data_IF_219532984434
#
_entry.id   IF_219532984434
#
_cell.length_a   1.000
_cell.length_b   1.000
_cell.length_c   1.000
_cell.angle_alpha   90.00
_cell.angle_beta   90.00
_cell.angle_gamma   90.00
#
_symmetry.space_group_name_H-M   'P 1'
#
loop_
_entity.id
_entity.type
_entity.pdbx_description
1 polymer ?
#
# COMPACT_ATOMS: atom_id res chain seq x y z
N UNK A 1 5.97 18.86 67.38
CA UNK A 1 6.42 20.20 66.81
C UNK A 1 5.35 20.17 65.42
N UNK A 2 4.18 20.60 65.88
CA UNK A 2 3.15 20.68 64.53
C UNK A 2 3.85 22.08 63.67
N UNK A 3 3.80 21.14 61.73
CA UNK A 3 3.98 22.71 61.15
C UNK A 3 2.50 22.50 60.41
N UNK A 4 1.59 23.57 60.18
CA UNK A 4 0.38 23.20 59.56
C UNK A 4 0.94 24.42 58.36
N UNK A 5 0.54 23.14 57.05
CA UNK A 5 0.25 24.25 55.71
C UNK A 5 -0.77 24.63 55.20
N UNK A 6 -1.35 25.11 55.41
CA UNK A 6 -2.88 25.80 54.24
C UNK A 6 -2.78 25.55 53.11
N UNK A 7 -4.05 24.80 52.58
CA UNK A 7 -4.70 24.45 51.48
C UNK A 7 -5.16 25.23 51.04
N UNK A 8 -4.76 26.49 50.35
CA UNK A 8 -5.54 27.79 49.37
C UNK A 8 -7.06 26.91 48.55
N UNK A 9 -8.21 27.49 48.95
CA UNK A 9 -9.39 27.35 48.23
C UNK A 9 -9.43 27.67 46.38
N UNK A 10 -9.22 27.12 45.41
CA UNK A 10 -9.07 27.83 43.60
C UNK A 10 -11.00 27.81 44.21
N UNK A 11 -11.61 29.27 43.57
CA UNK A 11 -12.52 29.66 43.23
C UNK A 11 -12.81 28.59 41.68
N UNK A 12 -13.70 28.28 41.37
CA UNK A 12 -13.96 28.28 39.97
C UNK A 12 -14.18 29.17 39.11
N UNK A 13 -13.60 29.08 37.87
CA UNK A 13 -13.49 29.98 36.22
C UNK A 13 -14.73 29.98 35.67
N UNK A 14 -15.83 31.05 35.77
CA UNK A 14 -17.16 31.25 35.39
C UNK A 14 -16.30 31.09 33.82
N UNK A 15 -16.98 29.92 32.67
CA UNK A 15 -16.69 29.48 31.87
C UNK A 15 -17.66 30.59 30.60
N UNK A 16 -17.62 31.82 29.81
CA UNK A 16 -18.19 32.16 29.18
C UNK A 16 -18.35 31.93 28.10
N UNK A 17 -19.74 30.98 27.42
CA UNK A 17 -20.15 30.20 26.62
C UNK A 17 -19.73 31.02 25.51
N UNK A 18 -19.42 31.21 24.73
CA UNK A 18 -19.28 31.43 23.38
C UNK A 18 -20.34 30.66 22.48
N UNK A 19 -21.37 31.12 22.56
CA UNK A 19 -21.95 30.45 21.18
C UNK A 19 -21.46 30.91 19.77
N UNK A 20 -20.30 30.20 19.13
CA UNK A 20 -19.95 30.28 17.94
C UNK A 20 -21.09 29.41 16.72
N UNK A 21 -21.84 30.71 16.22
CA UNK A 21 -22.60 30.17 15.54
C UNK A 21 -22.13 29.38 14.21
N UNK A 22 -22.11 28.28 14.04
CA UNK A 22 -21.49 27.23 13.20
C UNK A 22 -22.34 27.81 11.73
N UNK A 23 -21.97 28.67 10.96
CA UNK A 23 -22.57 29.06 9.56
C UNK A 23 -22.28 27.73 8.64
N UNK A 24 -23.42 26.92 8.58
CA UNK A 24 -23.09 25.75 7.73
C UNK A 24 -23.09 26.01 6.39
N UNK A 25 -21.50 26.63 5.93
CA UNK A 25 -21.79 27.01 4.52
C UNK A 25 -21.24 25.75 3.88
N UNK A 26 -22.49 24.80 3.07
CA UNK A 26 -22.23 24.06 2.07
C UNK A 26 -21.48 24.50 0.95
N UNK A 27 -20.20 24.16 1.48
CA UNK A 27 -19.30 24.48 0.03
C UNK A 27 -19.57 23.47 -0.97
N UNK A 28 -20.24 23.75 -1.58
CA UNK A 28 -20.70 23.19 -3.17
C UNK A 28 -19.11 22.77 -3.92
N UNK A 29 -18.63 21.80 -3.68
CA UNK A 29 -17.29 21.58 -4.59
C UNK A 29 -17.96 20.81 -5.41
N UNK A 30 -17.40 21.91 -6.46
CA UNK A 30 -17.86 20.84 -8.06
C UNK A 30 -17.10 19.72 -8.28
N UNK A 31 -17.39 18.70 -8.89
CA UNK A 31 -16.48 17.61 -8.97
C UNK A 31 -15.17 17.99 -9.66
N UNK A 32 -14.04 17.47 -9.34
CA UNK A 32 -12.52 17.54 -9.11
C UNK A 32 -12.63 16.79 -10.79
N UNK A 33 -13.21 16.02 -11.02
CA UNK A 33 -13.54 14.56 -12.32
C UNK A 33 -14.98 15.16 -13.39
N UNK A 34 -14.62 15.86 -14.88
CA UNK A 34 -16.14 16.45 -15.36
C UNK A 34 -16.21 15.07 -15.91
N UNK A 35 -17.70 14.98 -15.22
CA UNK A 35 -18.94 14.14 -15.69
C UNK A 35 -18.87 12.73 -14.13
N UNK A 36 -18.34 12.92 -13.02
CA UNK A 36 -18.29 12.06 -12.22
C UNK A 36 -20.06 12.28 -11.72
N UNK A 37 -20.45 10.85 -11.20
CA UNK A 37 -21.71 10.62 -10.70
C UNK A 37 -22.15 12.04 -9.35
N UNK A 38 -22.98 12.43 -9.60
CA UNK A 38 -23.65 13.42 -8.49
C UNK A 38 -23.68 12.97 -7.12
N UNK A 39 -24.11 11.76 -7.43
CA UNK A 39 -24.83 10.61 -6.26
C UNK A 39 -24.36 9.21 -6.39
N UNK A 40 -24.31 8.14 -5.41
CA UNK A 40 -24.57 6.87 -5.60
C UNK A 40 -26.34 6.63 -5.98
N UNK A 41 -26.80 5.50 -6.55
CA UNK A 41 -27.44 5.19 -7.52
C UNK A 41 -27.90 3.55 -7.18
N UNK A 42 -28.73 2.94 -6.69
CA UNK A 42 -28.64 1.41 -6.75
C UNK A 42 -30.20 0.87 -7.50
N UNK A 43 -29.67 0.27 -8.56
CA UNK A 43 -30.63 -0.15 -9.48
C UNK A 43 -31.42 -1.56 -9.08
N UNK A 44 -30.34 -2.37 -8.78
CA UNK A 44 -30.85 -3.69 -8.33
C UNK A 44 -29.87 -4.51 -7.06
N UNK A 45 -30.38 -5.44 -6.62
CA UNK A 45 -29.89 -5.69 -5.32
C UNK A 45 -28.66 -5.60 -5.21
N UNK A 46 -27.08 -6.09 -4.52
CA UNK A 46 -26.09 -6.26 -5.24
C UNK A 46 -25.21 -7.68 -4.25
N UNK A 47 -25.63 -8.50 -4.88
CA UNK A 47 -24.80 -8.39 -6.78
C UNK A 47 -26.16 -8.90 -7.60
N UNK A 48 -26.67 -8.18 -8.11
CA UNK A 48 -27.57 -7.97 -9.35
C UNK A 48 -27.42 -9.54 -10.45
N UNK A 49 -28.58 -9.30 -10.79
CA UNK A 49 -28.90 -10.56 -11.90
C UNK A 49 -27.87 -11.11 -13.30
N UNK A 50 -27.16 -9.84 -13.88
CA UNK A 50 -25.93 -9.97 -14.55
C UNK A 50 -24.43 -9.85 -13.35
N UNK A 51 -24.13 -9.56 -12.59
CA UNK A 51 -23.27 -9.86 -11.82
C UNK A 51 -23.29 -11.14 -11.30
N UNK A 52 -24.40 -11.76 -11.01
CA UNK A 52 -24.53 -13.40 -10.26
C UNK A 52 -24.20 -14.35 -11.59
N UNK A 53 -24.52 -14.09 -12.74
CA UNK A 53 -24.43 -14.97 -13.84
C UNK A 53 -22.87 -14.88 -14.14
N UNK A 54 -22.07 -13.20 -14.29
CA UNK A 54 -21.09 -13.62 -14.30
C UNK A 54 -19.97 -14.04 -13.41
N UNK A 55 -20.40 -14.03 -12.17
CA UNK A 55 -19.69 -14.48 -10.73
C UNK A 55 -19.60 -16.12 -11.10
N UNK A 56 -20.84 -16.70 -11.88
CA UNK A 56 -21.16 -17.88 -12.06
C UNK A 56 -19.98 -18.49 -12.86
N UNK A 57 -19.65 -17.83 -13.99
CA UNK A 57 -18.99 -18.36 -14.68
C UNK A 57 -17.56 -18.23 -14.53
N UNK A 58 -16.52 -17.02 -13.56
CA UNK A 58 -15.87 -16.67 -12.75
C UNK A 58 -15.26 -18.01 -12.01
N UNK A 59 -16.00 -18.63 -11.06
CA UNK A 59 -16.01 -19.46 -10.51
C UNK A 59 -15.58 -20.83 -10.39
N UNK A 60 -15.76 -20.87 -12.02
CA UNK A 60 -15.49 -22.43 -12.59
C UNK A 60 -13.61 -22.36 -12.95
N UNK A 61 -13.28 -20.71 -12.59
CA UNK A 61 -11.57 -20.96 -12.77
C UNK A 61 -11.11 -19.98 -12.32
N UNK A 62 -11.59 -19.36 -10.98
CA UNK A 62 -11.04 -18.61 -10.09
C UNK A 62 -11.95 -18.69 -8.60
N UNK A 63 -11.35 -18.57 -7.22
CA UNK A 63 -12.09 -18.71 -6.41
C UNK A 63 -12.92 -17.19 -5.69
N UNK A 64 -14.13 -17.74 -6.23
CA UNK A 64 -15.19 -16.02 -5.80
C UNK A 64 -15.37 -15.98 -4.23
N UNK A 65 -14.81 -16.84 -3.54
CA UNK A 65 -15.27 -16.99 -1.98
C UNK A 65 -15.15 -15.40 -1.49
N UNK A 66 -14.17 -14.75 -1.73
CA UNK A 66 -13.81 -13.09 -1.50
C UNK A 66 -14.43 -12.58 -2.17
N UNK A 67 -15.44 -12.67 -2.86
CA UNK A 67 -15.90 -11.56 -4.43
C UNK A 67 -17.23 -10.92 -3.31
N UNK A 68 -16.81 -9.60 -3.30
CA UNK A 68 -17.83 -8.57 -2.51
C UNK A 68 -18.84 -8.42 -3.61
N UNK A 69 -18.40 -7.85 -5.57
CA UNK A 69 -19.17 -7.28 -6.34
C UNK A 69 -18.26 -7.35 -7.39
N UNK A 70 -19.11 -7.84 -8.36
CA UNK A 70 -18.07 -7.27 -9.81
C UNK A 70 -18.60 -6.02 -10.21
N UNK A 71 -16.88 -5.42 -10.51
CA UNK A 71 -17.25 -4.04 -10.89
C UNK A 71 -17.23 -4.26 -12.76
N UNK A 72 -17.87 -2.94 -12.99
CA UNK A 72 -17.56 -2.50 -14.35
C UNK A 72 -16.74 -0.93 -14.61
N UNK A 73 -15.18 -1.01 -14.64
CA UNK A 73 -14.30 -0.10 -14.28
C UNK A 73 -14.46 0.54 -15.99
N UNK A 74 -15.27 0.11 -16.65
CA UNK A 74 -15.51 1.17 -17.50
C UNK A 74 -16.44 2.46 -17.34
N UNK A 75 -17.16 1.72 -16.68
CA UNK A 75 -18.22 3.06 -16.50
C UNK A 75 -18.18 3.58 -15.00
N UNK A 76 -17.19 2.74 -14.25
CA UNK A 76 -16.75 3.76 -13.19
C UNK A 76 -16.26 5.32 -13.38
N UNK A 77 -16.33 5.84 -12.22
CA UNK A 77 -15.52 7.21 -12.46
C UNK A 77 -15.24 8.49 -11.08
N UNK A 78 -14.24 8.77 -10.83
CA UNK A 78 -13.71 9.48 -9.75
C UNK A 78 -13.92 8.29 -8.89
N UNK A 79 -14.75 9.00 -7.75
CA UNK A 79 -15.13 8.23 -6.55
C UNK A 79 -16.00 7.13 -6.55
N UNK A 80 -16.54 6.89 -8.08
CA UNK A 80 -17.91 6.24 -7.63
C UNK A 80 -17.22 4.67 -8.86
N UNK A 81 -17.61 3.40 -8.16
CA UNK A 81 -17.29 2.47 -9.28
C UNK A 81 -18.92 1.75 -9.31
N UNK A 82 -18.76 1.34 -10.15
CA UNK A 82 -20.43 1.00 -11.08
C UNK A 82 -19.87 -0.53 -11.36
N UNK A 83 -20.93 -1.46 -11.41
CA UNK A 83 -21.19 -2.96 -10.97
C UNK A 83 -21.75 -3.25 -12.23
N UNK A 84 -21.91 -4.21 -13.18
CA UNK A 84 -22.23 -4.61 -14.44
C UNK A 84 -24.16 -4.53 -14.27
N UNK A 85 -24.80 -4.26 -13.28
CA UNK A 85 -26.01 -4.20 -13.53
C UNK A 85 -26.40 -2.47 -13.30
N UNK A 86 -25.61 -1.98 -13.04
CA UNK A 86 -25.93 -0.40 -13.24
C UNK A 86 -25.72 0.09 -11.97
N UNK A 87 -25.60 -0.23 -10.91
CA UNK A 87 -25.53 0.21 -9.79
C UNK A 87 -24.10 1.08 -8.97
N UNK A 88 -24.55 2.05 -9.07
CA UNK A 88 -23.36 3.51 -8.71
C UNK A 88 -23.25 3.50 -7.37
N UNK A 89 -21.56 3.23 -6.47
CA UNK A 89 -21.30 3.05 -5.71
C UNK A 89 -20.83 3.97 -5.18
N UNK A 90 -20.33 5.02 -3.75
CA UNK A 90 -19.49 5.87 -3.82
C UNK A 90 -18.50 4.93 -3.35
N UNK A 91 -17.15 5.03 -3.79
CA UNK A 91 -16.33 4.05 -3.06
C UNK A 91 -15.19 4.69 -1.93
N UNK A 92 -15.71 4.10 -0.92
CA UNK A 92 -14.66 4.54 0.27
C UNK A 92 -13.46 3.25 0.70
N UNK A 93 -13.80 2.22 -0.29
CA UNK A 93 -12.35 1.27 0.40
C UNK A 93 -11.17 1.46 -0.99
N UNK A 94 -11.84 1.97 -2.01
CA UNK A 94 -10.73 2.59 -2.69
C UNK A 94 -9.86 1.05 -3.42
N UNK A 95 -10.21 -0.17 -3.68
CA UNK A 95 -9.67 -1.47 -3.73
C UNK A 95 -8.54 -1.56 -3.04
N UNK A 96 -8.97 -1.48 -1.46
CA UNK A 96 -7.91 -1.48 -0.42
C UNK A 96 -6.48 0.20 -0.54
N UNK A 97 -7.21 0.83 -0.44
CA UNK A 97 -6.61 1.67 -0.62
C UNK A 97 -5.45 2.40 -1.82
N UNK A 98 -5.45 1.40 -3.01
CA UNK A 98 -4.57 1.56 -3.96
C UNK A 98 -5.34 2.45 -5.40
N UNK A 99 -6.37 2.59 -5.29
CA UNK A 99 -6.49 4.21 -6.33
C UNK A 99 -6.54 5.16 -6.06
N UNK A 100 -5.20 5.89 -5.96
CA UNK A 100 -4.58 7.13 -5.39
C UNK A 100 -5.81 8.33 -6.43
N UNK A 101 -6.46 8.44 -7.24
CA UNK A 101 -6.56 9.69 -7.95
C UNK A 101 -8.05 9.41 -8.84
N UNK A 102 -8.95 8.35 -8.19
CA UNK A 102 -9.96 8.12 -8.93
C UNK A 102 -10.32 7.17 -9.88
N UNK A 103 -10.99 6.80 -10.46
CA UNK A 103 -11.71 5.89 -11.45
C UNK A 103 -11.27 6.64 -13.10
N UNK A 104 -10.78 5.83 -13.97
CA UNK A 104 -10.60 6.69 -15.30
C UNK A 104 -10.69 7.97 -15.29
N UNK A 105 -9.26 8.41 -14.90
CA UNK A 105 -8.60 9.52 -14.50
C UNK A 105 -8.15 9.96 -16.00
N UNK A 106 -8.63 11.53 -16.56
CA UNK A 106 -7.95 11.09 -17.82
C UNK A 106 -6.13 11.92 -17.79
N UNK A 107 -5.79 12.46 -16.69
CA UNK A 107 -4.79 12.81 -16.82
C UNK A 107 -4.20 11.21 -16.72
N UNK A 108 -4.32 10.21 -15.96
CA UNK A 108 -4.01 9.11 -16.40
C UNK A 108 -3.85 8.28 -17.63
N UNK A 109 -5.25 8.31 -17.84
CA UNK A 109 -5.55 7.78 -19.80
C UNK A 109 -4.35 8.72 -20.42
N UNK A 110 -3.97 10.16 -20.12
CA UNK A 110 -3.28 10.49 -21.10
C UNK A 110 -1.85 10.33 -21.15
N UNK A 111 -1.67 9.80 -20.08
CA UNK A 111 -0.06 9.39 -19.25
C UNK A 111 0.19 7.71 -20.17
N UNK A 112 -1.10 6.76 -19.82
CA UNK A 112 -0.99 5.93 -20.04
C UNK A 112 -1.00 5.47 -21.65
N UNK A 113 -0.93 6.13 -22.27
CA UNK A 113 -1.08 6.49 -23.86
C UNK A 113 0.06 7.15 -24.46
N UNK A 114 1.01 7.63 -23.55
CA UNK A 114 2.15 8.61 -24.38
C UNK A 114 2.98 7.60 -24.71
N UNK A 115 4.23 8.12 -25.58
CA UNK A 115 5.19 7.60 -26.46
C UNK A 115 5.85 6.78 -25.27
N UNK A 116 6.27 7.67 -24.82
CA UNK A 116 7.35 7.56 -23.90
C UNK A 116 6.48 5.93 -22.76
N UNK A 117 5.37 5.63 -22.12
CA UNK A 117 4.44 4.57 -21.13
C UNK A 117 4.48 3.46 -22.04
N UNK A 118 3.97 3.69 -23.66
CA UNK A 118 3.77 2.95 -24.44
C UNK A 118 5.37 1.89 -24.58
N UNK A 119 6.19 2.57 -24.87
CA UNK A 119 7.84 2.47 -25.09
C UNK A 119 8.19 1.46 -23.71
N UNK A 120 8.05 1.89 -22.32
CA UNK A 120 8.03 1.54 -21.29
C UNK A 120 7.16 -0.09 -21.64
N UNK A 121 6.29 -0.29 -21.32
CA UNK A 121 5.48 -1.58 -21.59
C UNK A 121 5.57 -2.56 -22.40
N UNK A 122 5.79 -1.61 -23.41
CA UNK A 122 6.26 -3.09 -24.53
C UNK A 122 7.45 -3.79 -24.55
N UNK A 123 8.98 -2.96 -24.21
CA UNK A 123 9.92 -3.14 -23.71
C UNK A 123 10.55 -3.85 -22.62
N UNK A 124 9.46 -3.48 -21.44
CA UNK A 124 9.56 -4.00 -20.29
C UNK A 124 11.36 -4.28 -19.61
N UNK A 125 12.44 -3.45 -19.68
CA UNK A 125 13.83 -4.27 -19.18
C UNK A 125 13.99 -4.70 -18.17
N UNK A 126 15.18 -5.63 -18.07
CA UNK A 126 15.41 -5.95 -17.18
C UNK A 126 16.16 -4.95 -15.86
N UNK A 127 15.30 -4.45 -15.19
CA UNK A 127 16.20 -2.59 -14.65
C UNK A 127 17.56 -3.11 -14.31
N UNK A 128 17.91 -4.01 -13.22
CA UNK A 128 18.97 -3.97 -12.76
C UNK A 128 20.13 -4.21 -13.42
N UNK A 129 20.31 -4.41 -15.06
CA UNK A 129 21.20 -4.99 -16.12
C UNK A 129 21.39 -3.73 -17.48
N UNK A 130 19.74 -3.58 -17.63
CA UNK A 130 20.00 -2.70 -18.86
C UNK A 130 18.59 -1.78 -18.76
N UNK A 131 19.49 -0.59 -17.87
CA UNK A 131 18.11 0.61 -17.47
C UNK A 131 18.04 1.17 -18.67
N UNK A 132 17.16 1.99 -18.64
CA UNK A 132 16.94 2.92 -19.66
C UNK A 132 17.78 4.18 -19.33
N UNK A 133 18.35 5.31 -20.65
CA UNK A 133 18.90 5.94 -20.81
C UNK A 133 17.99 7.11 -19.58
N UNK A 134 17.33 7.32 -19.81
CA UNK A 134 16.51 8.02 -18.98
C UNK A 134 16.28 7.94 -17.62
N UNK A 135 16.64 6.49 -17.19
CA UNK A 135 16.01 5.89 -15.59
C UNK A 135 16.22 7.09 -14.36
N UNK A 136 17.17 7.53 -14.63
CA UNK A 136 17.48 8.31 -13.32
C UNK A 136 16.67 9.70 -13.17
N UNK A 137 16.42 10.14 -14.41
CA UNK A 137 15.34 11.20 -14.67
C UNK A 137 13.90 11.01 -14.14
N UNK A 138 13.65 9.62 -15.20
CA UNK A 138 12.29 8.64 -14.29
C UNK A 138 12.26 8.49 -12.56
N UNK A 139 13.30 8.79 -11.89
CA UNK A 139 13.74 8.47 -10.54
C UNK A 139 13.84 9.20 -9.72
N UNK A 140 14.25 10.56 -10.29
CA UNK A 140 14.94 11.96 -9.35
C UNK A 140 12.76 12.58 -9.57
N UNK A 141 12.81 12.76 -10.52
CA UNK A 141 11.86 13.54 -10.59
C UNK A 141 9.82 12.87 -10.50
N UNK A 142 10.19 11.50 -9.85
CA UNK A 142 9.16 10.28 -9.57
C UNK A 142 9.22 10.18 -8.11
N UNK A 143 9.99 9.19 -7.77
CA UNK A 143 9.23 8.63 -6.57
C UNK A 143 10.77 8.86 -5.60
N UNK A 144 11.55 9.81 -6.06
CA UNK A 144 12.30 10.33 -5.36
C UNK A 144 12.30 12.01 -4.82
N UNK A 145 11.40 12.48 -5.40
CA UNK A 145 10.83 13.86 -5.59
C UNK A 145 10.34 13.69 -3.78
N UNK A 146 9.76 12.76 -3.05
CA UNK A 146 8.48 12.71 -2.43
C UNK A 146 9.56 11.82 -1.08
N UNK A 147 11.09 11.49 -1.40
CA UNK A 147 11.89 10.96 -0.37
C UNK A 147 12.10 11.15 1.02
N UNK A 148 11.60 10.43 1.83
CA UNK A 148 11.92 10.93 3.41
C UNK A 148 13.35 11.44 3.85
N UNK A 149 13.61 12.65 4.46
CA UNK A 149 14.84 13.21 5.25
C UNK A 149 15.94 11.68 5.48
N UNK A 150 16.52 12.24 4.78
CA UNK A 150 18.06 11.11 4.92
C UNK A 150 18.11 9.80 3.76
N UNK A 151 16.94 9.33 3.61
CA UNK A 151 16.95 8.28 2.25
C UNK A 151 16.89 8.88 1.31
N UNK A 152 17.70 8.90 0.40
CA UNK A 152 18.43 8.79 -0.98
C UNK A 152 18.71 8.11 -2.23
N UNK A 153 17.96 6.55 -1.56
CA UNK A 153 18.44 5.78 -2.29
C UNK A 153 17.44 4.99 -2.76
N UNK A 154 17.18 4.25 -3.65
CA UNK A 154 16.22 3.52 -3.97
C UNK A 154 15.99 2.25 -4.99
N UNK A 155 15.78 1.13 -4.09
CA UNK A 155 15.63 0.19 -4.95
C UNK A 155 14.36 -0.30 -5.59
N UNK A 156 13.07 -0.29 -6.33
CA UNK A 156 12.34 -0.41 -6.80
C UNK A 156 11.66 -2.08 -7.01
N UNK A 157 10.58 -2.17 -6.49
CA UNK A 157 9.74 -3.56 -6.35
C UNK A 157 8.39 -3.24 -6.89
N UNK A 158 7.53 -4.68 -7.41
CA UNK A 158 6.71 -4.60 -7.91
C UNK A 158 5.36 -4.24 -7.22
N UNK A 159 5.06 -4.89 -5.91
CA UNK A 159 4.67 -4.76 -4.88
C UNK A 159 4.60 -4.73 -3.26
N UNK A 160 4.00 -4.64 -2.66
CA UNK A 160 4.19 -4.88 -0.91
C UNK A 160 4.89 -5.68 -0.49
N UNK A 161 4.58 -6.71 -0.96
CA UNK A 161 5.56 -7.82 -0.37
C UNK A 161 7.23 -7.82 -0.49
N UNK A 162 7.24 -8.25 -2.22
CA UNK A 162 8.79 -7.82 -2.84
C UNK A 162 9.23 -6.83 -1.98
N UNK A 163 8.68 -5.50 -2.10
CA UNK A 163 9.26 -4.26 -1.52
C UNK A 163 9.71 -4.52 -0.25
N UNK A 164 9.20 -5.49 0.86
CA UNK A 164 9.40 -5.36 2.44
C UNK A 164 10.52 -7.10 2.27
N UNK A 165 10.47 -7.67 1.41
CA UNK A 165 11.75 -8.57 1.63
C UNK A 165 12.49 -8.08 1.00
N UNK A 166 12.77 -7.65 0.10
CA UNK A 166 13.86 -6.39 -0.41
C UNK A 166 14.40 -5.70 0.55
N UNK A 167 13.39 -5.00 1.26
CA UNK A 167 13.99 -4.01 2.61
C UNK A 167 14.93 -5.51 4.10
N UNK A 168 13.98 -6.16 4.08
CA UNK A 168 14.57 -7.38 4.96
C UNK A 168 15.65 -7.73 4.77
N UNK A 169 15.75 -8.40 3.30
CA UNK A 169 17.58 -8.57 3.23
C UNK A 169 18.53 -7.70 3.24
N UNK A 170 18.00 -6.34 3.01
CA UNK A 170 19.00 -5.36 2.54
C UNK A 170 19.82 -5.10 4.21
N UNK A 171 18.55 -4.92 5.27
CA UNK A 171 18.90 -4.99 6.78
C UNK A 171 19.79 -6.18 7.21
N UNK A 172 19.06 -7.06 6.72
CA UNK A 172 20.13 -8.31 7.27
C UNK A 172 21.58 -8.56 6.57
N UNK A 173 21.90 -8.20 5.47
CA UNK A 173 23.17 -7.63 4.72
C UNK A 173 23.84 -7.08 5.37
N UNK A 174 23.30 -5.57 5.42
CA UNK A 174 23.60 -4.57 6.58
C UNK A 174 24.27 -4.97 7.87
N UNK A 175 23.39 -5.46 8.49
CA UNK A 175 23.74 -6.17 10.11
C UNK A 175 24.68 -7.68 9.73
N UNK A 176 24.88 -8.31 8.86
CA UNK A 176 26.18 -9.10 9.16
C UNK A 176 27.49 -8.37 8.54
N UNK A 177 27.57 -7.52 7.21
CA UNK A 177 28.21 -6.34 7.24
C UNK A 177 28.83 -5.86 8.34
N UNK A 178 27.88 -5.22 9.28
CA UNK A 178 28.64 -4.43 10.25
C UNK A 178 29.53 -5.86 11.15
N UNK A 179 28.56 -7.06 11.65
CA UNK A 179 29.32 -7.62 12.50
C UNK A 179 30.55 -8.33 11.84
N UNK A 180 31.01 -8.63 10.43
CA UNK A 180 32.11 -8.87 9.99
C UNK A 180 33.11 -7.96 9.55
N UNK A 181 33.04 -6.49 10.11
CA UNK A 181 33.57 -5.66 10.49
C UNK A 181 33.53 -4.37 9.56
N UNK A 182 32.80 -4.18 8.35
CA UNK A 182 32.94 -3.40 6.94
C UNK A 182 32.48 -3.81 5.60
N UNK A 183 32.10 -3.00 4.73
CA UNK A 183 32.27 -3.08 3.38
C UNK A 183 32.84 -3.70 3.03
N UNK A 184 34.15 -3.69 3.16
CA UNK A 184 35.50 -3.93 2.44
C UNK A 184 35.85 -5.85 2.65
N UNK A 185 35.38 -5.96 3.59
CA UNK A 185 35.54 -7.30 4.31
C UNK A 185 34.85 -8.50 3.24
N UNK A 186 35.75 -9.41 2.54
CA UNK A 186 35.60 -10.65 1.58
C UNK A 186 34.67 -11.45 3.04
N UNK A 187 34.08 -12.12 2.37
CA UNK A 187 33.19 -13.83 2.59
C UNK A 187 34.10 -14.63 2.96
N UNK A 188 34.05 -15.60 3.88
CA UNK A 188 35.08 -17.19 4.18
C UNK A 188 34.83 -17.68 2.89
N UNK A 189 35.26 -18.72 2.96
CA UNK A 189 35.07 -19.86 2.44
C UNK A 189 34.03 -20.81 2.86
N UNK A 190 33.82 -20.60 4.22
CA UNK A 190 32.19 -21.02 5.03
C UNK A 190 31.61 -20.41 4.95
N UNK A 191 31.34 -19.15 5.00
CA UNK A 191 30.08 -18.47 4.73
C UNK A 191 29.78 -19.09 3.20
N UNK A 192 30.63 -19.09 2.42
CA UNK A 192 30.13 -19.00 0.85
C UNK A 192 29.70 -20.40 0.92
N UNK A 193 30.11 -21.78 1.12
CA UNK A 193 29.68 -22.87 0.95
C UNK A 193 28.08 -23.49 2.40
N UNK A 194 28.38 -22.70 2.79
CA UNK A 194 27.43 -23.21 4.18
C UNK A 194 25.77 -22.23 3.48
N UNK A 195 25.86 -21.30 3.16
CA UNK A 195 24.95 -20.58 2.65
C UNK A 195 23.86 -21.13 1.52
N UNK A 196 25.04 -22.04 0.57
CA UNK A 196 24.05 -22.75 -0.62
C UNK A 196 23.39 -23.87 0.02
N UNK A 197 23.86 -24.44 1.32
CA UNK A 197 23.01 -25.72 2.13
C UNK A 197 21.89 -24.93 3.37
N UNK A 198 21.47 -23.51 2.95
CA UNK A 198 20.77 -22.77 4.12
C UNK A 198 21.45 -22.88 5.92
N UNK A 199 22.78 -23.35 6.09
CA UNK A 199 23.07 -23.45 7.13
C UNK A 199 24.13 -22.25 7.28
N UNK A 200 24.31 -22.07 8.68
CA UNK A 200 25.67 -21.17 9.23
C UNK A 200 26.98 -21.40 9.28
N UNK A 201 27.77 -20.88 8.99
CA UNK A 201 27.48 -18.88 9.33
C UNK A 201 27.11 -18.57 8.38
N UNK A 202 26.96 -18.58 6.89
CA UNK A 202 26.73 -18.38 5.74
C UNK A 202 25.61 -17.73 5.38
N UNK A 203 24.12 -18.79 5.67
CA UNK A 203 22.93 -17.94 6.40
C UNK A 203 23.07 -17.30 7.74
N UNK A 204 22.33 -16.51 7.76
CA UNK A 204 21.82 -15.91 8.96
C UNK A 204 20.92 -16.35 9.68
N UNK A 205 20.82 -16.14 11.11
CA UNK A 205 20.33 -16.75 12.22
C UNK A 205 19.39 -15.14 13.20
N UNK A 206 19.56 -14.31 12.45
CA UNK A 206 19.38 -12.98 12.00
C UNK A 206 17.24 -12.76 12.03
N UNK A 207 16.92 -11.63 13.02
CA UNK A 207 15.14 -11.99 13.09
C UNK A 207 14.73 -10.52 12.48
N UNK A 208 13.77 -10.71 11.85
CA UNK A 208 12.97 -9.45 12.22
C UNK A 208 11.57 -9.01 13.39
N UNK A 209 11.75 -7.96 14.16
CA UNK A 209 10.95 -8.18 14.97
C UNK A 209 9.95 -7.17 14.56
N UNK A 210 8.41 -7.90 14.47
CA UNK A 210 7.03 -6.93 13.93
C UNK A 210 6.55 -7.61 15.60
N UNK A 211 4.95 -6.51 15.11
CA UNK A 211 4.32 -6.40 16.43
C UNK A 211 3.14 -6.78 16.24
N UNK A 212 2.40 -6.77 17.07
CA UNK A 212 0.45 -7.83 17.03
C UNK A 212 0.01 -6.88 16.43
N UNK A 213 -1.14 -7.25 15.28
CA UNK A 213 -1.98 -6.61 14.63
C UNK A 213 -1.52 -6.05 13.13
N UNK A 214 0.10 -6.09 13.15
CA UNK A 214 0.76 -5.94 11.53
C UNK A 214 0.26 -6.80 10.80
N UNK A 215 0.62 -6.29 9.40
CA UNK A 215 0.15 -6.51 7.89
C UNK A 215 1.53 -6.39 6.97
N UNK A 216 2.39 -7.36 6.69
CA UNK A 216 3.32 -6.80 6.02
C UNK A 216 3.17 -7.51 4.59
N UNK A 217 2.43 -8.48 4.33
CA UNK A 217 2.44 -9.35 2.92
C UNK A 217 1.99 -10.44 3.33
N UNK A 218 2.22 -11.26 2.15
CA UNK A 218 2.26 -12.65 2.08
C UNK A 218 2.69 -13.66 1.36
N UNK A 219 3.63 -13.36 1.37
CA UNK A 219 5.64 -14.38 1.07
C UNK A 219 6.09 -14.60 2.15
N UNK A 220 6.64 -15.60 2.10
CA UNK A 220 7.35 -16.08 3.72
C UNK A 220 7.71 -15.33 4.26
N UNK A 221 8.85 -14.82 3.56
CA UNK A 221 9.26 -13.45 4.87
C UNK A 221 8.41 -12.75 5.40
N UNK A 222 7.69 -12.16 4.42
CA UNK A 222 6.91 -11.13 5.32
C UNK A 222 5.12 -12.10 5.72
N UNK A 223 5.03 -12.92 5.52
CA UNK A 223 4.19 -13.48 6.55
C UNK A 223 4.81 -13.97 8.10
N UNK A 224 5.63 -13.82 7.97
CA UNK A 224 6.61 -14.23 8.81
C UNK A 224 6.50 -12.99 9.80
N UNK A 225 6.52 -12.09 9.40
CA UNK A 225 6.44 -10.48 10.18
C UNK A 225 4.97 -10.41 9.99
N UNK A 226 3.97 -11.10 9.75
CA UNK A 226 2.50 -10.61 9.89
C UNK A 226 1.87 -11.07 10.81
N UNK A 227 0.98 -10.55 11.50
CA UNK A 227 0.02 -10.61 12.81
C UNK A 227 -1.29 -10.09 13.13
N UNK A 228 -1.87 -10.45 11.87
CA UNK A 228 -3.33 -9.58 11.47
C UNK A 228 -4.40 -10.91 11.52
N UNK A 229 -4.58 -11.93 11.07
CA UNK A 229 -5.86 -12.89 11.38
C UNK A 229 -5.08 -14.34 11.34
N UNK A 230 -5.70 -15.29 11.69
CA UNK A 230 -5.31 -16.75 11.61
C UNK A 230 -5.38 -17.28 10.48
N UNK A 231 -6.11 -16.94 9.58
CA UNK A 231 -6.15 -17.46 8.56
C UNK A 231 -5.49 -16.81 7.06
N UNK A 232 -4.65 -15.76 7.36
CA UNK A 232 -3.56 -15.42 6.56
C UNK A 232 -2.19 -16.37 7.03
N UNK A 233 -2.50 -17.35 7.95
CA UNK A 233 -1.29 -17.98 8.45
C UNK A 233 -0.95 -19.19 8.70
N UNK A 234 -2.48 -19.73 8.49
CA UNK A 234 -2.63 -21.12 9.35
C UNK A 234 -2.15 -21.88 8.06
N UNK A 235 -1.41 -23.66 8.42
CA UNK A 235 -1.25 -24.18 7.12
C UNK A 235 -0.17 -24.01 6.48
N UNK A 236 0.37 -22.38 6.63
CA UNK A 236 1.90 -21.79 6.14
C UNK A 236 2.93 -22.19 6.85
N UNK A 237 4.51 -22.29 6.23
CA UNK A 237 5.16 -22.61 6.82
C UNK A 237 5.82 -21.46 7.37
#
# INVERSE_FOLDING_TARGET
>A
MASVRAAGRLQPAARTALQAGITTQTRTYASLFAGEPAGPEIKTQIPGPKSQQAIKELDKVFDTRAVNMLADYTQSKGNYIVDPDGNVLLDVYAQIASIPVGYNNPTLAKAATSPEMVDSLINRPALGNFPSHNWAEVLETGILSVAPKGLNQVFTATAGSDANECAFKAAFMYKAQQRRGGADVEFTAEELESCMNNSLPGASNLSILSFKSAFHGRLFGTLSTTRSKPIHKLDIP
#
